data_IF_172596705826
#
_entry.id   IF_172596705826
#
_cell.length_a   1.000
_cell.length_b   1.000
_cell.length_c   1.000
_cell.angle_alpha   90.00
_cell.angle_beta   90.00
_cell.angle_gamma   90.00
#
_symmetry.space_group_name_H-M   'P 1'
#
loop_
_entity.id
_entity.type
_entity.pdbx_description
1 polymer ?
#
# COMPACT_ATOMS: atom_id res chain seq x y z
N UNK A 1 -21.27 -4.71 -9.43
CA UNK A 1 -20.15 -4.10 -8.56
C UNK A 1 -18.73 -4.26 -9.11
N UNK A 2 -17.62 -2.97 -9.58
CA UNK A 2 -16.19 -2.94 -9.80
C UNK A 2 -15.46 -3.12 -8.13
N UNK A 3 -15.03 -4.19 -8.26
CA UNK A 3 -13.57 -4.14 -7.39
C UNK A 3 -12.89 -2.82 -8.35
N UNK A 4 -12.43 -1.53 -7.07
CA UNK A 4 -11.32 -0.49 -7.23
C UNK A 4 -10.24 -1.09 -6.44
N UNK A 5 -9.36 -1.19 -7.42
CA UNK A 5 -7.85 -1.57 -7.35
C UNK A 5 -7.07 -0.21 -6.98
N UNK A 6 -6.62 0.24 -6.25
CA UNK A 6 -5.67 1.41 -6.17
C UNK A 6 -4.13 0.71 -6.25
N UNK A 7 -3.37 1.30 -6.95
CA UNK A 7 -1.49 0.72 -7.32
C UNK A 7 -0.57 2.13 -7.28
N UNK A 8 0.31 2.21 -6.43
CA UNK A 8 1.01 2.99 -6.67
C UNK A 8 2.26 2.30 -6.45
N UNK A 9 3.13 2.54 -7.78
CA UNK A 9 4.43 2.70 -7.71
C UNK A 9 5.68 3.41 -7.39
N UNK A 10 6.82 3.32 -7.29
CA UNK A 10 7.86 4.26 -6.79
C UNK A 10 9.07 3.43 -8.07
N UNK A 11 9.51 4.22 -9.09
CA UNK A 11 10.84 4.12 -9.79
C UNK A 11 11.84 4.32 -8.56
N UNK A 12 12.66 3.26 -8.37
CA UNK A 12 13.88 3.51 -7.51
C UNK A 12 15.08 3.43 -8.40
N UNK A 13 16.41 3.86 -7.55
CA UNK A 13 17.49 3.98 -8.87
C UNK A 13 17.70 2.43 -7.90
N UNK A 14 18.91 1.50 -8.20
CA UNK A 14 19.74 0.38 -7.71
C UNK A 14 19.85 0.35 -6.15
N UNK A 15 18.28 -0.30 -5.30
CA UNK A 15 18.14 0.14 -4.08
C UNK A 15 18.90 -1.21 -3.71
N UNK A 16 19.74 -1.21 -2.27
CA UNK A 16 20.21 -2.59 -1.47
C UNK A 16 19.49 -3.79 -1.41
N UNK A 17 19.99 -4.64 -1.44
CA UNK A 17 18.74 -5.98 -1.33
C UNK A 17 18.20 -6.14 -0.11
N UNK A 18 19.11 -5.69 1.03
CA UNK A 18 18.99 -6.17 2.65
C UNK A 18 18.10 -4.86 2.89
N UNK A 19 17.78 -3.81 1.92
CA UNK A 19 16.96 -2.41 2.24
C UNK A 19 15.48 -2.81 1.93
N UNK A 20 15.53 -3.14 0.72
CA UNK A 20 14.31 -3.03 0.04
C UNK A 20 13.21 -3.96 1.22
N UNK A 21 13.38 -4.80 1.28
CA UNK A 21 12.41 -5.21 2.55
C UNK A 21 11.84 -3.89 3.19
N UNK A 22 12.99 -3.52 4.24
CA UNK A 22 12.37 -2.54 5.49
C UNK A 22 11.71 -1.60 4.49
N UNK A 23 12.06 -0.64 3.63
CA UNK A 23 11.77 -0.25 3.00
C UNK A 23 10.40 -0.09 2.25
N UNK A 24 9.96 -1.02 1.80
CA UNK A 24 8.65 -1.52 1.74
C UNK A 24 7.40 -2.13 2.53
N UNK A 25 8.20 -2.61 3.81
CA UNK A 25 7.36 -2.70 5.17
C UNK A 25 6.92 -1.35 5.83
N UNK A 26 8.05 -0.55 5.51
CA UNK A 26 7.66 0.96 5.95
C UNK A 26 7.16 1.80 5.38
N UNK A 27 6.80 1.60 3.86
CA UNK A 27 6.40 2.46 3.28
C UNK A 27 4.68 1.88 3.56
N UNK A 28 4.18 0.32 3.28
CA UNK A 28 3.16 -0.06 3.41
C UNK A 28 2.62 0.52 5.01
N UNK A 29 3.10 0.49 6.50
CA UNK A 29 3.22 0.72 7.35
C UNK A 29 2.46 2.41 7.13
N UNK A 30 3.33 2.78 6.94
CA UNK A 30 2.97 4.60 6.61
C UNK A 30 1.86 4.79 5.75
N UNK A 31 1.82 4.18 4.68
CA UNK A 31 1.00 4.62 3.98
C UNK A 31 -0.46 4.19 4.46
N UNK A 32 -0.46 3.01 5.02
CA UNK A 32 -1.65 2.49 6.01
C UNK A 32 -2.37 3.45 6.78
N UNK A 33 -1.28 4.36 7.48
CA UNK A 33 -1.60 5.08 8.95
C UNK A 33 -1.79 6.41 8.40
N UNK A 34 -1.03 7.19 6.99
CA UNK A 34 -1.87 7.70 6.60
C UNK A 34 -3.43 8.05 6.50
N UNK A 35 -3.74 6.88 5.53
CA UNK A 35 -4.91 6.26 5.14
C UNK A 35 -6.40 6.61 6.27
N UNK A 36 -5.54 5.81 7.12
CA UNK A 36 -6.17 6.12 8.52
C UNK A 36 -6.33 6.90 8.83
N UNK A 37 -5.05 8.17 9.08
CA UNK A 37 -5.70 9.63 9.04
C UNK A 37 -6.37 10.34 8.57
N UNK A 38 -6.48 10.03 7.12
CA UNK A 38 -7.20 11.14 6.53
C UNK A 38 -8.89 10.29 6.24
N UNK A 39 -9.22 9.13 7.18
CA UNK A 39 -10.46 8.88 7.12
C UNK A 39 -10.99 7.84 5.98
N UNK A 40 -9.76 8.05 5.16
CA UNK A 40 -10.07 6.72 3.80
C UNK A 40 -10.43 5.19 4.11
N UNK A 41 -11.41 4.24 3.65
CA UNK A 41 -11.53 3.04 3.93
C UNK A 41 -10.81 2.60 3.03
N UNK A 42 -9.85 1.90 3.69
CA UNK A 42 -8.76 0.96 2.55
C UNK A 42 -8.87 -0.35 3.23
N UNK A 43 -8.82 -1.41 2.14
CA UNK A 43 -8.98 -2.90 2.27
C UNK A 43 -7.39 -3.20 2.81
N UNK A 44 -6.90 -4.54 2.73
CA UNK A 44 -5.72 -5.08 2.57
C UNK A 44 -4.42 -4.39 1.83
N UNK A 45 -3.56 -4.15 2.65
CA UNK A 45 -2.74 -3.22 1.71
C UNK A 45 -1.38 -4.33 1.50
N UNK A 46 -0.95 -4.83 0.49
CA UNK A 46 -0.13 -5.58 -0.26
C UNK A 46 1.30 -4.79 -0.69
N UNK A 47 2.65 -5.31 -0.37
CA UNK A 47 3.07 -4.71 -0.76
C UNK A 47 4.25 -5.19 -1.72
N UNK A 48 5.03 -4.49 -2.54
CA UNK A 48 5.86 -5.39 -3.70
C UNK A 48 7.34 -4.60 -4.03
N UNK A 49 8.56 -5.77 -3.81
CA UNK A 49 9.51 -5.05 -3.74
C UNK A 49 10.67 -5.50 -4.87
N UNK A 50 11.20 -4.53 -5.73
CA UNK A 50 12.36 -5.14 -6.38
C UNK A 50 13.53 -4.12 -6.56
N UNK A 51 14.84 -4.23 -6.79
CA UNK A 51 15.99 -3.74 -6.80
C UNK A 51 15.74 -1.98 -7.44
N UNK A 52 14.74 -1.84 -7.76
CA UNK A 52 14.31 -0.56 -8.94
C UNK A 52 13.12 -0.21 -8.74
N UNK A 53 12.17 -1.23 -8.28
CA UNK A 53 10.91 -0.86 -8.15
C UNK A 53 9.95 -1.23 -6.92
N UNK A 54 9.40 0.01 -5.87
CA UNK A 54 8.38 -0.64 -5.24
C UNK A 54 7.00 -0.39 -5.34
N UNK A 55 6.22 -1.30 -4.70
CA UNK A 55 5.02 -0.80 -5.17
C UNK A 55 4.41 -1.02 -4.04
N UNK A 56 3.03 -0.58 -3.91
CA UNK A 56 1.36 -1.02 -2.81
C UNK A 56 0.42 -0.90 -3.31
N UNK A 57 -0.18 -1.93 -3.20
CA UNK A 57 -1.47 -2.35 -3.84
C UNK A 57 -2.51 -2.61 -2.85
N UNK A 58 -3.52 -1.31 -2.96
CA UNK A 58 -5.07 -1.46 -2.30
C UNK A 58 -6.03 -2.03 -2.62
N UNK A 59 -6.88 -2.72 -2.31
CA UNK A 59 -8.20 -3.09 -2.54
C UNK A 59 -9.32 -2.06 -1.92
N UNK A 60 -10.16 -1.53 -2.38
CA UNK A 60 -11.65 -1.05 -1.99
C UNK A 60 -12.23 -1.90 -1.93
N UNK A 61 -12.47 -2.35 -0.29
CA UNK A 61 -13.71 -3.34 -0.27
C UNK A 61 -15.12 -2.42 -0.68
N UNK A 62 -15.72 -2.41 -1.17
CA UNK A 62 -16.92 -1.63 -1.02
C UNK A 62 -17.84 -2.70 -0.62
N UNK A 63 -17.79 -2.06 1.28
CA UNK A 63 -18.48 -2.69 2.06
C UNK A 63 -18.89 -1.97 3.44
N UNK A 64 -19.84 -1.41 3.21
CA UNK A 64 -20.85 -0.63 4.42
C UNK A 64 -20.47 -0.50 5.63
N UNK A 65 -19.41 0.16 6.37
CA UNK A 65 -19.55 0.44 7.94
C UNK A 65 -20.96 0.98 8.17
N UNK A 66 -21.12 -0.34 8.68
CA UNK A 66 -22.53 -0.65 9.58
C UNK A 66 -22.20 -0.12 10.79
N UNK A 67 -21.74 1.30 11.61
CA UNK A 67 -21.58 1.81 12.43
C UNK A 67 -23.12 1.11 13.15
N UNK A 68 -22.43 0.64 14.41
CA UNK A 68 -23.71 0.42 15.28
C UNK A 68 -23.16 1.14 16.60
#
# INVERSE_FOLDING_TARGET
MSEKTFLVEIGTEELPPKALRSLAESFAANFTAELDNAGIAHGNVEWFAAPRRLALKSRESGGISTRS
#
